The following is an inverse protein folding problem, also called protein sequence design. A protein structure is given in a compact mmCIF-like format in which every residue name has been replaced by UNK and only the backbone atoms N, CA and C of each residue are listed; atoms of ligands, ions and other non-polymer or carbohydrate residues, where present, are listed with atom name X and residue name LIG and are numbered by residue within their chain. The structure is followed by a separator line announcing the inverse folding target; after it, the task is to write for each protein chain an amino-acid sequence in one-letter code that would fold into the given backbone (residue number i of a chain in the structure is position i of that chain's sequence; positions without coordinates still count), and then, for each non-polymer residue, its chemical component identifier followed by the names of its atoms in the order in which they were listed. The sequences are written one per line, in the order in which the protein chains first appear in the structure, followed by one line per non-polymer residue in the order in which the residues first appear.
data_IF_117933244871
#
_entry.id   IF_117933244871
#
_cell.length_a   1.000
_cell.length_b   1.000
_cell.length_c   1.000
_cell.angle_alpha   90.00
_cell.angle_beta   90.00
_cell.angle_gamma   90.00
#
_symmetry.space_group_name_H-M   'P 1'
#
loop_
_entity.id
_entity.type
_entity.pdbx_description
1 polymer ?
#
# COMPACT_ATOMS: atom_id res chain seq x y z
N UNK A 1 -11.05 -49.36 22.69
CA UNK A 1 -11.73 -48.15 22.62
C UNK A 1 -10.78 -47.28 23.39
N UNK A 2 -9.52 -47.23 24.09
CA UNK A 2 -9.29 -46.38 24.97
C UNK A 2 -8.11 -45.28 24.23
N UNK A 3 -7.54 -45.62 22.74
CA UNK A 3 -7.09 -45.09 21.96
C UNK A 3 -7.34 -43.67 20.96
N UNK A 4 -8.61 -43.96 21.24
CA UNK A 4 -9.54 -43.19 20.33
C UNK A 4 -9.43 -41.77 20.71
N UNK A 5 -9.74 -40.92 21.60
CA UNK A 5 -9.33 -39.40 22.19
C UNK A 5 -7.74 -39.15 21.90
N UNK A 6 -6.91 -40.50 22.28
CA UNK A 6 -5.52 -39.49 22.18
C UNK A 6 -5.11 -39.22 20.47
N UNK A 7 -5.52 -40.03 19.48
CA UNK A 7 -5.91 -39.58 18.23
C UNK A 7 -6.51 -38.77 17.46
N UNK A 8 -7.50 -38.39 18.39
CA UNK A 8 -7.73 -37.23 17.78
C UNK A 8 -7.52 -35.47 18.20
N UNK A 9 -7.06 -36.04 19.46
CA UNK A 9 -5.78 -34.70 20.30
C UNK A 9 -4.93 -34.21 19.25
N UNK A 10 -4.07 -35.63 18.86
CA UNK A 10 -3.08 -35.44 18.06
C UNK A 10 -3.33 -34.81 16.79
N UNK A 11 -4.46 -35.17 16.01
CA UNK A 11 -4.75 -34.85 14.79
C UNK A 11 -4.85 -33.31 15.17
N UNK A 12 -5.72 -32.63 15.62
CA UNK A 12 -6.18 -31.65 15.66
C UNK A 12 -5.13 -30.76 16.24
N UNK A 13 -3.88 -30.92 17.39
CA UNK A 13 -2.59 -30.29 17.26
C UNK A 13 -1.74 -30.38 16.23
N UNK A 14 -1.64 -31.84 15.45
CA UNK A 14 -1.25 -31.33 13.66
C UNK A 14 -1.87 -30.07 12.92
N UNK A 15 -2.79 -30.38 12.65
CA UNK A 15 -4.01 -29.23 11.88
C UNK A 15 -3.70 -28.06 12.23
N UNK A 16 -3.40 -27.70 13.67
CA UNK A 16 -3.16 -26.16 14.69
C UNK A 16 -1.75 -26.17 13.74
N UNK A 17 -0.85 -26.73 14.23
CA UNK A 17 0.46 -26.53 13.84
C UNK A 17 0.87 -26.50 12.34
N UNK A 18 0.49 -27.28 11.42
CA UNK A 18 -0.03 -26.70 9.86
C UNK A 18 -0.22 -25.48 9.11
N UNK A 19 -1.72 -25.09 9.84
CA UNK A 19 -1.94 -23.70 9.82
C UNK A 19 -1.41 -22.39 10.56
N UNK A 20 -0.49 -22.40 11.37
CA UNK A 20 0.93 -21.68 11.74
C UNK A 20 1.45 -21.55 10.68
N UNK A 21 2.31 -22.64 10.30
CA UNK A 21 3.78 -22.98 9.46
C UNK A 21 2.82 -21.98 7.67
N UNK A 22 2.03 -21.58 7.90
CA UNK A 22 1.41 -21.12 6.03
C UNK A 22 1.77 -19.68 6.32
N UNK A 23 2.33 -18.85 7.06
CA UNK A 23 2.63 -17.36 7.23
C UNK A 23 4.04 -17.49 6.87
N UNK A 24 4.10 -18.20 5.46
CA UNK A 24 6.14 -17.41 4.91
C UNK A 24 5.38 -15.68 4.57
N UNK A 25 6.65 -14.70 4.60
CA UNK A 25 6.23 -13.83 4.77
C UNK A 25 6.40 -13.84 3.20
N UNK A 26 5.52 -12.62 2.80
CA UNK A 26 5.43 -12.73 1.41
C UNK A 26 6.77 -11.56 1.15
N UNK A 27 7.76 -12.49 0.64
CA UNK A 27 8.80 -11.56 0.02
C UNK A 27 8.78 -10.03 -0.69
N UNK A 28 8.08 -9.73 -0.43
CA UNK A 28 7.89 -8.08 -1.53
C UNK A 28 9.51 -8.21 -2.39
N UNK A 29 8.84 -7.60 -3.89
CA UNK A 29 9.96 -7.27 -4.52
C UNK A 29 10.31 -6.22 -4.37
N UNK A 30 12.11 -6.40 -4.26
CA UNK A 30 12.48 -4.92 -3.78
C UNK A 30 11.99 -3.86 -5.32
N UNK A 31 12.12 -2.35 -4.61
CA UNK A 31 10.97 -1.79 -5.17
C UNK A 31 12.48 -0.96 -5.58
N UNK A 32 13.02 -1.04 -6.95
CA UNK A 32 14.20 -0.32 -7.31
C UNK A 32 13.29 1.70 -7.83
N UNK A 33 14.03 2.72 -7.77
CA UNK A 33 14.09 3.48 -7.86
C UNK A 33 14.50 4.33 -9.05
N UNK A 34 14.32 5.53 -9.66
CA UNK A 34 15.53 5.85 -10.63
C UNK A 34 16.61 6.70 -10.18
N UNK A 35 17.72 6.67 -11.19
CA UNK A 35 19.06 7.08 -10.31
C UNK A 35 18.91 8.60 -9.83
N UNK A 36 18.49 9.71 -10.23
CA UNK A 36 18.18 11.12 -9.75
C UNK A 36 16.62 11.65 -10.33
N UNK A 37 16.28 12.52 -9.98
CA UNK A 37 15.09 13.31 -10.41
C UNK A 37 15.47 14.72 -10.63
N UNK A 38 15.84 15.65 -11.94
CA UNK A 38 15.78 17.10 -12.33
C UNK A 38 14.45 17.72 -11.58
N UNK A 39 14.73 18.21 -10.40
CA UNK A 39 13.42 18.95 -9.56
C UNK A 39 12.21 20.11 -10.69
N UNK A 40 13.57 20.60 -11.50
CA UNK A 40 13.18 21.40 -11.99
C UNK A 40 12.83 21.61 -13.36
N UNK A 41 12.42 19.87 -13.73
CA UNK A 41 11.22 19.41 -14.95
C UNK A 41 10.20 18.99 -14.23
N UNK A 42 10.41 18.21 -12.80
CA UNK A 42 9.00 17.83 -11.86
C UNK A 42 8.37 18.29 -11.34
N UNK A 43 8.16 19.93 -11.12
CA UNK A 43 7.37 20.56 -10.35
C UNK A 43 6.70 20.76 -11.67
N UNK A 44 4.98 21.49 -10.90
CA UNK A 44 3.64 21.33 -11.83
C UNK A 44 2.93 20.35 -11.83
N UNK A 45 1.90 20.33 -12.34
CA UNK A 45 1.00 19.49 -12.44
C UNK A 45 0.66 18.50 -12.94
N UNK A 46 0.76 17.24 -12.01
CA UNK A 46 0.12 15.88 -12.43
C UNK A 46 -0.97 15.28 -12.70
N UNK A 47 -1.33 14.84 -13.41
CA UNK A 47 -2.76 14.24 -13.33
C UNK A 47 -2.69 12.82 -13.10
N UNK A 48 -3.68 12.50 -12.19
CA UNK A 48 -3.44 10.73 -11.36
C UNK A 48 -4.36 10.04 -12.53
N UNK A 49 -3.51 9.26 -12.86
CA UNK A 49 -4.61 8.70 -14.30
C UNK A 49 -4.47 7.18 -13.41
N UNK A 50 -4.37 6.39 -12.18
CA UNK A 50 -4.38 5.07 -11.37
C UNK A 50 -3.60 5.04 -10.33
N UNK A 51 -4.58 4.70 -9.37
CA UNK A 51 -3.91 4.45 -8.00
C UNK A 51 -4.08 3.06 -7.13
N UNK A 52 -3.55 2.42 -6.28
CA UNK A 52 -4.04 1.69 -5.64
C UNK A 52 -5.02 2.23 -4.76
N UNK A 53 -6.08 1.31 -3.82
CA UNK A 53 -7.52 1.26 -2.97
C UNK A 53 -6.14 2.29 -1.76
N UNK A 54 -6.85 3.52 -1.48
CA UNK A 54 -6.24 3.80 -0.03
C UNK A 54 -7.62 4.69 0.86
N UNK A 55 -7.60 4.70 2.10
CA UNK A 55 -7.94 5.50 2.98
C UNK A 55 -8.40 7.05 2.50
N UNK A 56 -7.15 7.54 2.44
CA UNK A 56 -7.45 9.73 2.16
C UNK A 56 -7.94 9.76 1.17
N UNK A 57 -7.96 9.27 0.13
CA UNK A 57 -8.44 9.37 -1.20
C UNK A 57 -10.02 8.36 -1.46
N UNK A 58 -10.95 8.17 -0.42
CA UNK A 58 -12.15 7.49 -0.54
C UNK A 58 -13.05 8.13 -0.92
N UNK A 59 -13.32 9.56 -0.96
CA UNK A 59 -13.88 10.25 -1.26
C UNK A 59 -13.85 11.15 -2.43
N UNK A 60 -12.48 10.85 -3.16
CA UNK A 60 -12.33 11.56 -4.76
C UNK A 60 -13.44 10.98 -5.60
N UNK A 61 -13.74 11.21 -6.56
CA UNK A 61 -14.57 11.02 -7.41
C UNK A 61 -14.12 11.11 -8.67
N UNK A 62 -13.39 12.39 -8.99
CA UNK A 62 -12.57 12.26 -10.26
C UNK A 62 -11.70 13.76 -10.27
N UNK A 63 -11.00 14.44 -11.20
CA UNK A 63 -10.17 15.23 -11.21
C UNK A 63 -9.13 15.25 -10.11
N UNK A 64 -8.43 14.10 -10.04
CA UNK A 64 -6.88 14.05 -8.73
C UNK A 64 -5.70 14.75 -9.80
N UNK A 65 -5.49 15.21 -8.85
CA UNK A 65 -4.09 16.46 -9.34
C UNK A 65 -2.98 16.38 -8.18
N UNK A 66 -1.82 16.34 -8.14
CA UNK A 66 -0.83 16.50 -6.95
C UNK A 66 -0.28 17.74 -7.89
N UNK A 67 0.18 18.75 -7.37
CA UNK A 67 1.04 20.23 -7.52
C UNK A 67 2.13 20.18 -6.74
N UNK A 68 3.46 20.25 -7.44
CA UNK A 68 4.31 20.37 -6.94
C UNK A 68 5.23 21.41 -6.75
N UNK A 69 5.67 22.03 -5.95
CA UNK A 69 5.95 23.59 -5.84
C UNK A 69 7.64 23.49 -5.29
N UNK A 70 8.69 23.98 -5.59
CA UNK A 70 10.06 24.25 -5.08
C UNK A 70 10.00 25.03 -4.12
N UNK A 71 10.74 25.17 -3.39
CA UNK A 71 11.16 25.80 -2.34
C UNK A 71 12.39 26.84 -1.88
N UNK A 72 12.72 27.37 -1.05
CA UNK A 72 13.70 28.20 -1.38
C UNK A 72 14.55 27.48 -0.19
N UNK A 73 13.97 26.80 0.67
CA UNK A 73 15.08 26.01 1.11
C UNK A 73 15.88 24.31 0.72
N UNK A 74 14.96 23.99 -0.25
CA UNK A 74 15.02 23.15 -1.28
C UNK A 74 14.30 21.87 -1.07
N UNK A 75 13.54 22.04 -0.10
CA UNK A 75 12.17 21.31 -0.11
C UNK A 75 11.28 21.17 -1.43
N UNK A 76 9.80 20.36 -1.59
CA UNK A 76 9.00 20.61 -2.20
C UNK A 76 7.43 20.13 -1.45
N UNK A 77 6.98 21.64 -1.66
CA UNK A 77 5.61 21.76 -1.01
C UNK A 77 4.75 20.44 -2.28
N UNK A 78 3.84 19.80 -1.79
CA UNK A 78 2.83 18.92 -2.67
C UNK A 78 1.74 19.20 -2.27
N UNK A 79 0.70 19.35 -3.22
CA UNK A 79 -0.62 19.85 -2.84
C UNK A 79 -1.62 18.90 -3.51
N UNK A 80 -2.17 18.11 -2.83
CA UNK A 80 -3.45 17.29 -3.91
C UNK A 80 -4.55 17.45 -3.64
N UNK A 81 -5.40 17.31 -4.33
CA UNK A 81 -6.67 17.81 -5.20
C UNK A 81 -7.65 16.66 -5.45
N UNK A 82 -8.88 16.73 -4.99
CA UNK A 82 -9.45 16.09 -6.22
C UNK A 82 -10.91 16.81 -5.80
N UNK A 83 -11.48 16.11 -6.85
CA UNK A 83 -13.30 16.30 -6.32
C UNK A 83 -14.07 15.82 -6.01
N UNK A 84 -14.77 16.23 -4.52
CA UNK A 84 -15.15 15.03 -3.59
C UNK A 84 -16.96 14.69 -3.97
N UNK A 85 -17.16 13.75 -3.70
CA UNK A 85 -19.04 13.56 -3.32
C UNK A 85 -19.51 14.49 -2.48
N UNK A 86 -20.40 15.58 -3.10
CA UNK A 86 -21.20 16.46 -2.28
C UNK A 86 -20.41 18.08 -2.49
N UNK A 87 -19.28 18.39 -2.87
CA UNK A 87 -18.68 19.62 -3.08
C UNK A 87 -17.14 19.89 -2.78
#
# INVERSE_FOLDING_TARGET
MKHLPVIRALSAFAVAAALLSATAPLQAQEVVTVPSVDLKRYVGKWYEIARFPNSFQKKCISNVTAEYRARSDGDIDVTNRCKVDGG
#
